data_IF_024157501916
#
_entry.id   IF_024157501916
#
_cell.length_a   1.000
_cell.length_b   1.000
_cell.length_c   1.000
_cell.angle_alpha   90.00
_cell.angle_beta   90.00
_cell.angle_gamma   90.00
#
_symmetry.space_group_name_H-M   'P 1'
#
loop_
_entity.id
_entity.type
_entity.pdbx_description
1 polymer ?
#
# COMPACT_ATOMS: atom_id res chain seq x y z
N UNK A 1 6.69 3.27 5.43
CA UNK A 1 8.35 3.40 5.11
C UNK A 1 7.44 4.75 4.35
N UNK A 2 7.32 5.01 3.09
CA UNK A 2 7.10 6.12 2.02
C UNK A 2 6.97 7.72 2.56
N UNK A 3 5.55 7.72 3.59
CA UNK A 3 5.43 8.59 4.80
C UNK A 3 6.54 8.72 5.75
N UNK A 4 7.05 7.81 6.48
CA UNK A 4 8.17 7.73 7.61
C UNK A 4 9.66 7.85 7.01
N UNK A 5 9.90 8.08 5.91
CA UNK A 5 10.90 8.90 5.32
C UNK A 5 11.55 9.87 6.00
N UNK A 6 10.20 10.83 5.72
CA UNK A 6 10.11 12.07 6.42
C UNK A 6 10.50 12.93 7.95
N UNK A 7 10.58 11.45 8.67
CA UNK A 7 10.81 11.62 10.01
C UNK A 7 12.23 11.40 10.55
N UNK A 8 12.79 10.95 9.67
CA UNK A 8 14.01 10.32 9.90
C UNK A 8 14.99 11.61 9.30
N UNK A 9 14.66 11.89 7.55
CA UNK A 9 15.34 13.12 7.00
C UNK A 9 15.13 14.57 7.50
N UNK A 10 14.12 14.91 8.26
CA UNK A 10 13.89 16.26 9.15
C UNK A 10 12.98 17.63 7.84
N UNK A 11 12.65 18.63 8.42
CA UNK A 11 12.04 19.54 7.31
C UNK A 11 12.32 19.70 5.83
N UNK A 12 13.90 20.03 5.91
CA UNK A 12 14.10 20.52 4.26
C UNK A 12 13.80 18.95 3.30
N UNK A 13 13.54 18.00 4.07
CA UNK A 13 12.87 16.99 3.24
C UNK A 13 11.30 17.06 2.90
N UNK A 14 11.04 17.78 2.87
CA UNK A 14 9.99 18.05 2.03
C UNK A 14 10.35 19.45 1.06
N UNK A 15 11.07 19.95 0.81
CA UNK A 15 11.23 20.92 -0.49
C UNK A 15 10.95 20.27 -1.36
N UNK A 16 9.80 20.78 -2.84
CA UNK A 16 9.58 20.58 -3.60
C UNK A 16 10.82 20.23 -4.80
N UNK A 17 11.99 20.98 -4.09
CA UNK A 17 13.26 20.18 -5.31
C UNK A 17 13.71 18.89 -4.79
N UNK A 18 13.39 18.35 -4.13
CA UNK A 18 13.99 16.67 -3.44
C UNK A 18 12.55 16.24 -3.83
N UNK A 19 11.45 16.58 -4.24
CA UNK A 19 10.50 15.46 -4.84
C UNK A 19 10.27 13.95 -3.76
N UNK A 20 10.31 14.05 -2.86
CA UNK A 20 10.63 12.44 -2.14
C UNK A 20 9.05 12.21 -1.69
N UNK A 21 8.23 13.31 -2.02
CA UNK A 21 6.37 13.22 -1.90
C UNK A 21 6.08 12.55 -3.18
N UNK A 22 7.06 12.18 -4.31
CA UNK A 22 6.58 11.42 -5.19
C UNK A 22 6.21 10.24 -5.23
N UNK A 23 7.07 9.69 -4.50
CA UNK A 23 6.83 8.38 -4.12
C UNK A 23 5.86 8.22 -3.07
N UNK A 24 5.53 8.70 -2.26
CA UNK A 24 4.02 8.87 -1.66
C UNK A 24 2.58 8.78 -2.42
N UNK A 25 2.85 9.65 -3.29
CA UNK A 25 1.73 10.07 -4.50
C UNK A 25 1.71 8.39 -5.76
N UNK A 26 2.67 7.58 -5.73
CA UNK A 26 2.86 7.04 -6.71
C UNK A 26 2.39 5.75 -6.20
N UNK A 27 2.90 5.29 -5.05
CA UNK A 27 2.13 4.13 -4.31
C UNK A 27 0.58 4.81 -3.84
N UNK A 28 0.62 5.11 -3.11
CA UNK A 28 -0.95 6.08 -2.88
C UNK A 28 -1.94 5.47 -3.77
N UNK A 29 -1.53 5.80 -5.20
CA UNK A 29 -2.35 5.90 -6.77
C UNK A 29 -2.50 4.52 -7.11
N UNK A 30 -0.99 3.39 -6.56
CA UNK A 30 -1.45 2.19 -7.62
C UNK A 30 -1.98 1.33 -6.30
N UNK A 31 -1.80 1.39 -4.99
CA UNK A 31 -2.41 0.99 -4.06
C UNK A 31 -3.60 0.65 -3.91
N UNK A 32 -4.43 1.56 -4.51
CA UNK A 32 -5.94 2.11 -4.47
C UNK A 32 -6.57 0.99 -5.67
N UNK A 33 -5.76 0.33 -6.41
CA UNK A 33 -6.46 -0.50 -7.03
C UNK A 33 -6.68 -1.82 -6.67
N UNK A 34 -6.64 -2.40 -5.96
CA UNK A 34 -6.47 -3.70 -5.27
C UNK A 34 -6.96 -3.67 -3.63
N UNK A 35 -8.13 -3.64 -3.20
CA UNK A 35 -8.68 -2.80 -2.16
C UNK A 35 -7.77 -3.91 -0.86
N UNK A 36 -6.64 -3.74 0.09
CA UNK A 36 -6.16 -4.61 0.65
C UNK A 36 -7.05 -5.14 1.87
N UNK A 37 -8.39 -4.62 1.76
CA UNK A 37 -9.47 -4.85 2.81
C UNK A 37 -10.20 -6.15 2.03
N UNK A 38 -9.81 -6.54 0.66
CA UNK A 38 -10.36 -7.65 0.34
C UNK A 38 -9.59 -8.48 0.28
N UNK A 39 -8.59 -8.16 0.26
CA UNK A 39 -6.94 -9.49 0.21
C UNK A 39 -7.07 -9.58 1.87
N UNK A 40 -7.22 -8.81 2.49
CA UNK A 40 -7.21 -9.26 3.71
C UNK A 40 -8.35 -10.39 4.37
N UNK A 41 -9.60 -9.93 3.66
CA UNK A 41 -10.87 -11.16 4.01
C UNK A 41 -10.37 -12.47 3.38
N UNK A 42 -9.95 -12.57 2.25
CA UNK A 42 -9.23 -13.88 1.46
C UNK A 42 -8.36 -14.68 2.31
N UNK A 43 -7.20 -14.09 2.74
CA UNK A 43 -6.31 -14.55 3.42
C UNK A 43 -6.99 -14.68 4.39
N UNK A 44 -7.49 -14.19 6.04
CA UNK A 44 -8.59 -14.68 7.07
C UNK A 44 -9.47 -15.82 6.85
N UNK A 45 -10.12 -15.98 5.59
CA UNK A 45 -10.46 -17.09 5.31
C UNK A 45 -10.04 -18.34 4.71
N UNK A 46 -9.13 -18.33 3.84
CA UNK A 46 -7.84 -18.85 3.62
C UNK A 46 -7.11 -19.77 4.89
N UNK A 47 -6.91 -19.01 5.55
CA UNK A 47 -5.86 -19.42 7.26
C UNK A 47 -6.79 -20.20 8.09
N UNK A 48 -7.95 -19.92 8.03
CA UNK A 48 -8.55 -20.51 9.39
C UNK A 48 -9.57 -21.79 8.92
N UNK A 49 -10.02 -21.73 7.86
CA UNK A 49 -10.96 -22.44 7.06
C UNK A 49 -10.64 -23.74 6.03
N UNK A 50 -9.02 -22.80 5.10
CA UNK A 50 -8.54 -23.56 3.81
C UNK A 50 -9.33 -22.83 2.64
N UNK A 51 -10.57 -22.12 2.76
CA UNK A 51 -11.15 -21.68 1.19
C UNK A 51 -10.53 -21.58 0.29
N UNK A 52 -9.97 -21.66 -0.69
CA UNK A 52 -9.53 -20.95 -1.85
C UNK A 52 -10.16 -19.86 -2.19
N UNK A 53 -9.62 -18.40 -2.52
CA UNK A 53 -10.80 -17.81 -3.40
C UNK A 53 -10.59 -17.55 -4.45
N UNK A 54 -11.82 -17.71 -4.88
CA UNK A 54 -12.74 -17.56 -6.08
C UNK A 54 -11.46 -17.05 -7.22
N UNK A 55 -10.91 -17.02 -8.57
CA UNK A 55 -9.81 -16.77 -9.44
C UNK A 55 -10.75 -15.62 -10.16
N UNK A 56 -10.58 -14.22 -9.72
CA UNK A 56 -11.23 -13.29 -10.53
C UNK A 56 -10.47 -12.17 -11.52
N UNK A 57 -10.69 -11.48 -11.84
CA UNK A 57 -9.51 -10.49 -12.54
C UNK A 57 -8.76 -9.36 -11.47
N UNK A 58 -9.28 -9.82 -9.80
CA UNK A 58 -8.27 -8.98 -8.99
C UNK A 58 -8.41 -9.66 -7.48
N UNK A 59 -8.67 -11.02 -7.74
CA UNK A 59 -8.49 -12.04 -6.68
C UNK A 59 -7.14 -13.02 -6.95
#
# INVERSE_FOLDING_TARGET
VTAGVFEVTGAKATSLKVGLDRFWRDIRTHTLHDPIACKNWELSRFHPLGEVPEPTWCT
#
